data_IF_192513690206
#
_entry.id   IF_192513690206
#
_cell.length_a   1.000
_cell.length_b   1.000
_cell.length_c   1.000
_cell.angle_alpha   90.00
_cell.angle_beta   90.00
_cell.angle_gamma   90.00
#
_symmetry.space_group_name_H-M   'P 1'
#
loop_
_entity.id
_entity.type
_entity.pdbx_description
1 polymer ?
#
# COMPACT_ATOMS: atom_id res chain seq x y z
N UNK A 1 32.49 14.72 -35.67
CA UNK A 1 32.29 13.50 -35.91
C UNK A 1 31.38 13.14 -35.75
N UNK A 2 30.85 12.76 -36.81
CA UNK A 2 29.43 12.51 -36.74
C UNK A 2 29.59 10.67 -37.43
N UNK A 3 28.77 9.97 -36.37
CA UNK A 3 28.32 8.63 -36.43
C UNK A 3 26.74 8.26 -36.43
N UNK A 4 25.98 8.37 -37.30
CA UNK A 4 24.53 7.63 -37.99
C UNK A 4 25.25 6.18 -37.74
N UNK A 5 23.92 6.12 -37.07
CA UNK A 5 23.97 4.32 -37.18
C UNK A 5 22.47 4.28 -37.44
N UNK A 6 22.14 3.77 -38.78
CA UNK A 6 21.04 3.30 -39.10
C UNK A 6 20.51 1.84 -38.92
N UNK A 7 19.71 1.69 -38.12
CA UNK A 7 19.15 0.61 -37.90
C UNK A 7 17.80 -0.21 -38.56
N UNK A 8 17.83 -1.01 -39.54
CA UNK A 8 16.75 -1.62 -40.28
C UNK A 8 16.02 -2.52 -40.17
N UNK A 9 14.49 -1.90 -40.16
CA UNK A 9 13.62 -2.46 -40.01
C UNK A 9 12.92 -3.70 -40.66
N UNK A 10 12.85 -4.92 -40.22
CA UNK A 10 12.27 -6.02 -40.65
C UNK A 10 12.10 -7.19 -40.58
N UNK A 11 10.13 -7.23 -41.01
CA UNK A 11 9.86 -8.66 -40.22
C UNK A 11 8.62 -8.54 -39.78
N UNK A 12 7.57 -8.64 -40.66
CA UNK A 12 6.07 -8.73 -40.86
C UNK A 12 5.96 -9.94 -40.33
N UNK A 13 5.52 -10.64 -39.42
CA UNK A 13 5.11 -11.58 -39.35
C UNK A 13 3.37 -12.40 -38.99
N UNK A 14 2.45 -12.11 -39.75
CA UNK A 14 0.73 -12.07 -39.88
C UNK A 14 0.59 -14.26 -39.29
N UNK A 15 0.05 -14.40 -38.03
CA UNK A 15 -0.46 -15.55 -37.56
C UNK A 15 -1.88 -15.19 -37.67
N UNK A 16 -2.14 -15.63 -38.23
CA UNK A 16 -3.99 -16.11 -38.22
C UNK A 16 -4.02 -17.25 -37.56
N UNK A 17 -4.56 -17.16 -36.52
CA UNK A 17 -5.58 -18.38 -35.80
C UNK A 17 -6.80 -18.72 -35.79
N UNK A 18 -7.68 -19.09 -36.87
CA UNK A 18 -8.86 -19.95 -36.58
C UNK A 18 -8.98 -20.56 -35.65
N UNK A 19 -9.98 -20.32 -34.36
CA UNK A 19 -10.53 -20.91 -33.17
C UNK A 19 -11.89 -21.76 -33.84
N UNK A 20 -11.57 -22.62 -33.96
CA UNK A 20 -13.66 -23.35 -33.90
C UNK A 20 -14.16 -22.90 -32.89
N UNK A 21 -15.44 -22.13 -33.23
CA UNK A 21 -16.41 -22.62 -32.46
C UNK A 21 -16.96 -23.75 -32.00
N UNK A 22 -17.24 -24.21 -30.36
CA UNK A 22 -17.70 -24.97 -30.02
C UNK A 22 -19.24 -24.81 -29.84
N UNK A 23 -20.43 -24.93 -30.00
CA UNK A 23 -21.64 -25.09 -29.69
C UNK A 23 -21.49 -26.08 -28.60
N UNK A 24 -22.07 -25.48 -27.66
CA UNK A 24 -22.61 -26.04 -26.45
C UNK A 24 -24.05 -25.93 -26.63
N UNK A 25 -25.07 -27.09 -26.88
CA UNK A 25 -26.48 -27.31 -26.67
C UNK A 25 -26.65 -27.28 -25.64
N UNK A 26 -27.79 -26.52 -25.28
CA UNK A 26 -28.77 -26.54 -24.30
C UNK A 26 -29.64 -28.07 -23.97
N UNK A 27 -29.41 -28.38 -22.43
CA UNK A 27 -30.13 -29.36 -22.43
C UNK A 27 -31.05 -28.86 -21.33
N UNK A 28 -32.03 -28.66 -21.96
CA UNK A 28 -33.72 -28.36 -20.61
C UNK A 28 -34.03 -29.24 -20.19
N UNK A 29 -33.44 -29.64 -18.98
CA UNK A 29 -33.98 -30.42 -17.97
C UNK A 29 -35.13 -30.04 -16.74
N UNK A 30 -35.96 -29.16 -16.74
CA UNK A 30 -37.11 -29.21 -16.30
C UNK A 30 -37.29 -29.88 -14.64
N UNK A 31 -36.77 -29.78 -14.22
CA UNK A 31 -36.97 -30.03 -12.72
C UNK A 31 -37.55 -29.42 -11.47
N UNK A 32 -39.21 -29.17 -11.42
CA UNK A 32 -39.27 -28.65 -10.84
C UNK A 32 -39.45 -29.44 -9.01
N UNK A 33 -38.96 -28.34 -8.68
CA UNK A 33 -38.69 -28.75 -6.99
C UNK A 33 -39.07 -27.19 -6.49
N UNK A 34 -40.59 -26.93 -6.02
CA UNK A 34 -40.71 -26.09 -4.95
C UNK A 34 -39.35 -26.31 -4.10
N UNK A 35 -38.41 -25.11 -3.65
CA UNK A 35 -37.54 -25.40 -2.22
C UNK A 35 -37.68 -23.43 -1.55
N UNK A 36 -38.49 -23.92 -0.87
CA UNK A 36 -38.72 -22.40 0.16
C UNK A 36 -37.40 -21.90 0.14
N UNK A 37 -37.17 -20.49 -0.44
CA UNK A 37 -36.11 -19.96 -0.08
C UNK A 37 -35.66 -19.12 1.21
N UNK A 38 -35.00 -19.75 2.04
CA UNK A 38 -34.20 -19.52 3.15
C UNK A 38 -33.91 -18.18 2.71
N UNK A 39 -33.93 -17.20 3.78
CA UNK A 39 -33.00 -15.92 3.73
C UNK A 39 -31.70 -16.09 3.03
N UNK A 40 -31.14 -14.80 2.48
CA UNK A 40 -29.92 -14.85 2.27
C UNK A 40 -28.77 -14.92 3.54
N UNK A 41 -27.92 -15.99 3.66
CA UNK A 41 -26.94 -15.77 4.89
C UNK A 41 -26.20 -14.34 4.60
N UNK A 42 -26.25 -13.91 5.82
CA UNK A 42 -26.38 -12.28 6.36
C UNK A 42 -24.03 -12.38 5.94
N UNK A 43 -23.92 -11.93 5.10
CA UNK A 43 -22.16 -11.68 4.36
C UNK A 43 -22.22 -11.46 6.34
N UNK A 44 -21.11 -12.08 6.62
CA UNK A 44 -20.27 -12.17 7.64
C UNK A 44 -19.55 -11.36 7.05
N UNK A 45 -19.29 -9.67 7.58
CA UNK A 45 -18.22 -8.87 7.79
C UNK A 45 -16.75 -9.45 8.93
N UNK A 46 -15.87 -10.28 8.02
CA UNK A 46 -14.96 -10.77 8.59
C UNK A 46 -14.40 -9.44 10.00
N UNK A 47 -14.23 -9.64 10.72
CA UNK A 47 -13.85 -8.73 11.99
C UNK A 47 -12.78 -8.68 11.72
N UNK A 48 -11.70 -7.48 11.20
CA UNK A 48 -10.27 -7.15 11.28
C UNK A 48 -9.64 -7.87 12.47
N UNK A 49 -8.81 -8.52 12.14
CA UNK A 49 -7.98 -9.26 13.51
C UNK A 49 -7.59 -7.82 13.84
N UNK A 50 -7.91 -7.90 15.68
CA UNK A 50 -7.55 -6.65 17.01
C UNK A 50 -5.89 -6.78 16.51
N UNK A 51 -5.33 -5.88 16.77
CA UNK A 51 -3.46 -5.71 16.52
C UNK A 51 -3.52 -6.41 18.35
N UNK A 52 -2.60 -7.24 18.00
CA UNK A 52 -2.44 -8.01 19.65
C UNK A 52 -0.87 -7.96 19.61
N UNK A 53 0.27 -7.20 18.98
CA UNK A 53 1.78 -6.80 18.93
C UNK A 53 1.68 -5.90 20.08
N UNK A 54 2.29 -5.75 21.46
CA UNK A 54 2.70 -5.07 22.19
C UNK A 54 4.62 -4.52 22.33
N UNK A 55 4.35 -3.46 22.11
CA UNK A 55 6.39 -3.49 21.52
C UNK A 55 6.18 -1.52 22.03
N UNK A 56 7.34 -0.95 22.58
CA UNK A 56 8.34 0.21 22.75
C UNK A 56 9.52 0.36 22.19
N UNK A 57 10.21 1.58 21.59
CA UNK A 57 11.28 2.07 21.19
C UNK A 57 11.86 1.13 20.29
N UNK A 58 12.47 0.60 20.58
CA UNK A 58 13.57 -0.76 19.55
C UNK A 58 13.11 -1.63 19.35
N UNK A 59 12.11 -2.25 19.98
CA UNK A 59 11.22 -3.78 19.84
C UNK A 59 10.37 -3.60 18.63
N UNK A 60 10.36 -1.93 18.48
CA UNK A 60 8.43 -1.76 17.83
C UNK A 60 9.86 -2.04 16.49
N UNK A 61 10.77 -1.70 16.08
CA UNK A 61 11.50 -2.12 15.16
C UNK A 61 11.16 -2.94 13.62
N UNK A 62 11.09 -2.76 12.36
CA UNK A 62 10.76 -3.92 11.65
C UNK A 62 9.52 -4.15 11.90
N UNK A 63 8.84 -4.12 12.86
CA UNK A 63 7.22 -4.76 13.04
C UNK A 63 6.17 -3.96 12.50
N UNK A 64 5.23 -4.71 11.71
CA UNK A 64 4.38 -4.31 10.87
C UNK A 64 3.43 -3.38 11.76
N UNK A 65 3.08 -1.84 11.51
CA UNK A 65 2.03 -1.17 12.07
C UNK A 65 0.80 -1.96 12.56
N UNK A 66 -0.03 -2.29 11.47
CA UNK A 66 -1.26 -2.76 11.17
C UNK A 66 -1.74 -3.93 12.34
N UNK A 67 -0.63 -4.84 12.89
CA UNK A 67 -0.25 -5.89 13.65
C UNK A 67 -0.19 -5.01 14.77
N UNK A 68 0.17 -4.02 15.37
CA UNK A 68 0.55 -3.84 16.51
C UNK A 68 -0.70 -3.00 17.38
N UNK A 69 -0.18 -2.83 18.68
CA UNK A 69 -1.58 -1.53 19.31
C UNK A 69 -0.64 -0.44 19.00
N UNK A 70 0.73 -0.03 18.70
CA UNK A 70 0.91 1.35 17.50
C UNK A 70 -0.08 2.31 16.93
N UNK A 71 -0.92 1.52 16.44
CA UNK A 71 -1.69 1.98 15.09
C UNK A 71 -2.87 2.28 16.01
N UNK A 72 -3.15 2.19 16.91
CA UNK A 72 -4.21 2.89 17.60
C UNK A 72 -4.18 4.30 18.31
N UNK A 73 -2.95 4.39 18.63
CA UNK A 73 -2.86 6.36 19.24
C UNK A 73 -2.03 7.30 18.10
N UNK A 74 -1.70 6.27 16.69
CA UNK A 74 -0.72 7.19 15.67
C UNK A 74 -1.61 8.08 15.20
N UNK A 75 -1.28 9.24 15.48
CA UNK A 75 -1.29 10.11 14.47
C UNK A 75 -0.55 10.42 13.15
N UNK A 76 -0.75 11.56 12.26
CA UNK A 76 -0.16 12.27 11.01
C UNK A 76 0.85 13.36 11.73
N UNK A 77 1.91 12.62 12.05
CA UNK A 77 3.12 14.12 12.66
C UNK A 77 3.52 14.98 11.08
N UNK A 78 3.69 14.57 10.27
CA UNK A 78 4.07 15.47 8.99
C UNK A 78 3.16 14.58 7.78
N UNK A 79 3.10 15.71 7.09
CA UNK A 79 2.83 15.25 5.56
C UNK A 79 3.42 15.95 4.49
N UNK A 80 3.43 15.38 3.23
CA UNK A 80 3.85 15.86 1.85
C UNK A 80 3.09 15.43 0.94
N UNK A 81 2.84 16.12 -0.03
CA UNK A 81 2.10 15.93 -1.63
C UNK A 81 2.49 16.49 -2.47
N UNK A 82 2.89 15.86 -3.16
CA UNK A 82 3.56 16.26 -4.66
C UNK A 82 3.43 14.77 -5.47
N UNK A 83 4.16 14.92 -7.32
CA UNK A 83 4.10 14.08 -8.24
C UNK A 83 2.58 13.22 -8.56
N UNK A 84 1.57 13.77 -7.45
CA UNK A 84 0.30 12.96 -7.36
C UNK A 84 0.05 11.84 -5.91
N UNK A 85 1.41 11.89 -5.34
CA UNK A 85 1.80 10.56 -4.41
C UNK A 85 1.17 12.09 -2.82
N UNK A 86 0.36 11.01 -2.12
CA UNK A 86 0.84 12.07 -0.55
C UNK A 86 1.63 10.83 0.49
N UNK A 87 2.54 11.76 1.21
CA UNK A 87 3.31 10.68 1.91
C UNK A 87 2.66 11.06 3.28
N UNK A 88 2.62 10.12 4.36
CA UNK A 88 2.43 10.76 5.97
C UNK A 88 3.37 10.14 6.89
N UNK A 89 4.43 10.86 7.83
CA UNK A 89 4.77 10.35 8.71
C UNK A 89 4.25 9.83 9.90
N UNK A 90 3.36 8.55 10.14
CA UNK A 90 2.53 8.26 11.49
C UNK A 90 3.41 7.72 12.85
N UNK A 91 3.11 8.47 13.74
CA UNK A 91 3.54 8.40 14.93
C UNK A 91 3.28 7.87 16.21
N UNK A 92 3.45 7.09 17.00
CA UNK A 92 2.57 6.43 17.94
C UNK A 92 3.29 6.94 19.51
N UNK A 93 3.13 7.82 20.17
CA UNK A 93 3.80 8.35 21.05
C UNK A 93 3.64 7.53 22.33
N UNK A 94 2.89 6.61 22.27
CA UNK A 94 2.67 4.95 23.53
C UNK A 94 4.10 3.83 23.06
N UNK A 95 4.02 3.90 21.66
CA UNK A 95 4.98 2.97 20.87
C UNK A 95 6.91 3.51 20.66
N UNK A 96 6.58 5.09 21.21
CA UNK A 96 8.28 5.80 20.59
C UNK A 96 8.60 4.47 19.10
N UNK A 97 7.49 4.76 18.45
CA UNK A 97 7.72 4.14 17.01
C UNK A 97 7.24 4.83 16.20
N UNK A 98 7.80 5.49 14.64
CA UNK A 98 7.30 5.69 13.01
C UNK A 98 7.41 4.31 12.30
N UNK A 99 6.60 5.31 11.20
CA UNK A 99 6.53 4.24 9.86
C UNK A 99 6.08 5.63 9.03
N UNK A 100 6.27 5.42 7.88
CA UNK A 100 5.78 5.87 6.64
C UNK A 100 4.86 5.27 5.81
N UNK A 101 4.06 6.55 5.91
CA UNK A 101 2.69 5.78 4.71
C UNK A 101 2.38 6.47 3.64
N UNK A 102 2.25 6.13 2.55
CA UNK A 102 1.85 6.89 1.27
C UNK A 102 0.26 6.38 0.61
N UNK A 103 -0.28 7.34 -0.28
CA UNK A 103 -0.88 6.97 -0.46
C UNK A 103 -1.24 7.11 -2.72
N UNK A 104 -2.43 7.30 -3.02
CA UNK A 104 -2.36 7.28 -4.25
C UNK A 104 -1.38 7.06 -5.04
N UNK A 105 -0.57 5.95 -4.86
CA UNK A 105 0.70 4.93 -5.30
C UNK A 105 0.20 4.90 -6.63
N UNK A 106 1.24 4.27 -7.33
CA UNK A 106 1.33 3.10 -8.16
C UNK A 106 2.05 2.61 -8.44
N UNK A 107 1.76 0.84 -8.86
CA UNK A 107 3.48 0.45 -8.64
C UNK A 107 4.59 0.32 -9.32
N UNK A 108 5.59 -0.06 -8.99
CA UNK A 108 6.93 0.64 -8.76
C UNK A 108 7.31 1.89 -7.79
N UNK A 109 6.49 2.46 -7.52
CA UNK A 109 6.50 3.21 -6.43
C UNK A 109 7.48 3.27 -4.99
N UNK A 110 8.04 3.81 -4.22
CA UNK A 110 8.50 3.63 -2.91
C UNK A 110 8.30 4.23 -2.11
N UNK A 111 8.24 3.89 -0.89
CA UNK A 111 7.76 4.48 0.22
C UNK A 111 8.82 4.33 1.30
N UNK A 112 9.69 4.76 2.03
CA UNK A 112 11.17 5.32 2.75
C UNK A 112 10.88 5.44 3.77
N UNK A 113 10.91 5.03 5.23
CA UNK A 113 11.39 5.90 6.36
C UNK A 113 12.76 5.61 6.96
N UNK A 114 13.64 6.98 7.52
CA UNK A 114 14.58 6.47 7.72
C UNK A 114 14.66 7.81 9.57
N UNK A 115 15.09 6.61 9.99
CA UNK A 115 15.54 7.05 11.69
C UNK A 115 16.63 7.60 11.61
N UNK A 116 17.09 8.56 12.54
CA UNK A 116 18.25 9.20 12.88
C UNK A 116 19.11 7.81 13.37
N UNK A 117 18.69 7.02 14.54
CA UNK A 117 19.30 5.90 15.04
C UNK A 117 18.95 4.62 13.97
N UNK A 118 19.53 3.62 13.66
CA UNK A 118 18.96 2.71 13.53
C UNK A 118 18.67 1.91 12.01
N UNK A 119 18.57 1.07 11.17
CA UNK A 119 18.25 0.74 9.84
C UNK A 119 16.86 1.40 9.67
N UNK A 120 17.05 1.92 8.24
CA UNK A 120 15.64 2.46 7.57
C UNK A 120 14.98 1.42 7.31
N UNK A 121 13.78 1.50 6.95
CA UNK A 121 12.67 0.34 6.21
C UNK A 121 12.29 1.17 4.73
N UNK A 122 12.01 0.25 4.04
CA UNK A 122 11.52 0.56 2.51
C UNK A 122 10.32 -0.26 1.93
N UNK A 123 9.21 0.06 1.49
CA UNK A 123 8.63 -1.08 0.72
C UNK A 123 8.01 -0.16 -0.35
N UNK A 124 8.14 -0.76 -1.86
CA UNK A 124 7.73 -1.14 -3.10
C UNK A 124 6.79 -1.33 -3.30
N UNK A 125 5.97 -0.67 -3.26
CA UNK A 125 4.27 -0.67 -3.68
C UNK A 125 4.26 -1.99 -5.28
N UNK A 126 3.54 -2.76 -4.67
CA UNK A 126 3.27 -3.40 -5.93
C UNK A 126 1.50 -4.08 -6.55
N UNK A 127 0.72 -3.57 -5.98
CA UNK A 127 -0.47 -3.34 -6.25
C UNK A 127 -1.21 -2.48 -5.25
N UNK A 128 -2.48 -2.10 -5.91
CA UNK A 128 -3.33 -1.26 -4.66
C UNK A 128 -2.77 0.28 -5.32
N UNK A 129 -3.45 1.39 -4.09
CA UNK A 129 -3.13 2.12 -4.22
C UNK A 129 -2.65 3.09 -2.64
N UNK A 130 -1.87 2.48 -1.72
CA UNK A 130 -1.81 2.60 -0.69
C UNK A 130 -0.71 1.76 -0.32
N UNK A 131 0.36 2.35 0.84
CA UNK A 131 1.52 1.44 0.79
C UNK A 131 2.32 2.03 2.12
N UNK A 132 2.51 1.10 3.10
CA UNK A 132 3.47 1.63 4.50
C UNK A 132 4.77 0.82 4.40
N UNK A 133 5.53 1.52 5.23
CA UNK A 133 6.79 0.35 5.69
C UNK A 133 6.50 0.07 6.96
N UNK A 134 7.43 -1.27 7.59
CA UNK A 134 7.34 -1.56 9.00
C UNK A 134 8.27 0.00 9.74
N UNK A 135 7.91 -0.28 11.22
CA UNK A 135 7.93 0.19 11.89
C UNK A 135 9.87 0.72 12.43
N UNK A 136 10.23 1.79 12.63
CA UNK A 136 11.15 2.03 13.38
C UNK A 136 11.17 2.90 15.00
N UNK A 137 12.37 2.55 15.29
CA UNK A 137 12.23 3.31 16.63
C UNK A 137 11.95 5.13 16.64
N UNK A 138 11.76 5.50 17.12
CA UNK A 138 11.53 6.74 17.28
C UNK A 138 10.94 7.57 18.61
N UNK A 139 12.04 8.27 19.32
CA UNK A 139 11.39 8.66 20.43
C UNK A 139 10.61 9.87 20.38
N UNK A 140 10.58 10.59 19.51
CA UNK A 140 10.00 11.96 19.10
C UNK A 140 9.38 11.87 17.47
N UNK A 141 8.37 12.97 16.88
CA UNK A 141 8.50 12.78 15.44
C UNK A 141 9.37 12.83 14.60
N UNK A 142 10.35 13.69 14.47
CA UNK A 142 11.37 14.33 14.27
C UNK A 142 12.76 13.55 14.25
N UNK A 143 13.00 12.58 14.93
CA UNK A 143 13.96 11.29 15.00
C UNK A 143 13.62 10.58 13.48
N UNK A 144 12.78 10.34 12.82
CA UNK A 144 12.44 9.39 12.10
C UNK A 144 12.23 10.64 10.70
N UNK A 145 12.30 10.34 9.18
CA UNK A 145 12.46 10.84 7.92
C UNK A 145 11.28 10.35 7.03
N UNK A 146 10.02 10.29 6.51
CA UNK A 146 9.27 9.65 5.59
C UNK A 146 9.25 10.33 4.29
N UNK A 147 9.50 9.62 3.38
CA UNK A 147 9.70 9.91 2.13
C UNK A 147 8.99 8.92 0.94
N UNK A 148 8.30 9.38 0.22
CA UNK A 148 8.00 8.80 -1.13
C UNK A 148 8.46 8.84 -2.62
N UNK A 149 9.67 7.70 -2.67
CA UNK A 149 9.96 7.84 -4.38
C UNK A 149 8.84 7.65 -5.13
N UNK A 150 8.44 8.76 -6.01
CA UNK A 150 7.06 8.14 -7.39
C UNK A 150 8.29 7.91 -8.40
N UNK A 151 7.77 6.47 -8.98
CA UNK A 151 8.88 6.16 -9.50
C UNK A 151 8.58 7.40 -11.33
N UNK A 152 9.88 7.50 -11.79
CA UNK A 152 9.98 8.18 -13.08
C UNK A 152 9.46 9.77 -12.65
N UNK A 153 9.24 9.81 -11.59
CA UNK A 153 8.83 11.81 -11.38
C UNK A 153 9.61 12.49 -10.03
N UNK A 154 10.03 11.80 -9.07
CA UNK A 154 10.78 11.85 -7.99
C UNK A 154 10.49 11.91 -6.51
N UNK A 155 11.08 12.68 -5.85
CA UNK A 155 11.38 12.16 -4.53
C UNK A 155 10.50 13.09 -3.35
N UNK A 156 9.54 12.95 -2.85
CA UNK A 156 8.81 14.02 -1.91
C UNK A 156 8.83 13.05 -0.47
N UNK A 157 9.13 14.23 0.31
CA UNK A 157 9.08 14.13 2.04
C UNK A 157 8.03 14.21 2.64
N UNK A 158 7.76 14.57 3.66
CA UNK A 158 5.96 14.51 4.77
C UNK A 158 6.92 15.74 5.24
N UNK A 159 7.04 16.95 5.44
CA UNK A 159 7.74 17.83 6.06
C UNK A 159 6.91 19.05 6.14
N UNK A 160 5.83 19.04 6.17
CA UNK A 160 4.66 20.00 6.54
C UNK A 160 4.08 19.48 7.53
N UNK A 161 3.31 20.00 9.06
CA UNK A 161 2.82 19.65 9.81
C UNK A 161 1.71 18.93 9.61
N UNK A 162 1.35 17.85 10.17
CA UNK A 162 0.03 16.99 9.81
C UNK A 162 -0.94 17.45 10.02
N UNK A 163 -2.26 18.03 9.68
CA UNK A 163 -3.29 18.50 10.43
C UNK A 163 -3.54 17.63 11.47
N UNK A 164 -4.17 18.30 12.43
CA UNK A 164 -4.83 18.02 14.27
C UNK A 164 -5.60 16.75 14.16
N UNK A 165 -5.57 15.48 14.43
CA UNK A 165 -6.46 14.44 14.32
C UNK A 165 -7.72 15.28 15.34
N UNK A 166 -8.43 15.53 14.70
CA UNK A 166 -9.90 15.64 15.43
C UNK A 166 -9.92 14.95 16.31
N UNK A 167 -10.21 15.42 17.88
CA UNK A 167 -10.75 14.39 18.95
C UNK A 167 -11.77 13.69 18.68
N UNK A 168 -11.79 12.41 18.74
CA UNK A 168 -13.39 11.19 19.11
C UNK A 168 -13.88 12.07 20.13
N UNK A 169 -15.45 12.90 19.70
CA UNK A 169 -16.09 12.85 20.36
C UNK A 169 -17.01 12.10 21.30
#
# INVERSE_FOLDING_TARGET
MTRAILVSISGLAAAVIAGTFLLWTLDSDANTSSGSQGPPPASSSAASPSPTVSCHGSACASLEPAQSICSRDAVTAYSGNQYGAVIELRYSAHCSAAWAKMSKTSPGDRVAITPIQGPAEEYRQQYGRDAHTRMVAAGKPEDARACAIVQDRGTVCATEPGAPTAAPN
#
